data_IF_592380450708
#
_entry.id   IF_592380450708
#
_cell.length_a   1.000
_cell.length_b   1.000
_cell.length_c   1.000
_cell.angle_alpha   90.00
_cell.angle_beta   90.00
_cell.angle_gamma   90.00
#
_symmetry.space_group_name_H-M   'P 1'
#
loop_
_entity.id
_entity.type
_entity.pdbx_description
1 polymer ?
#
# COMPACT_ATOMS: atom_id res chain seq x y z
N UNK A 1 14.15 -6.83 -1.61
CA UNK A 1 13.39 -5.81 -1.25
C UNK A 1 12.82 -5.65 -2.25
N UNK A 2 11.79 -6.19 -2.91
CA UNK A 2 10.41 -6.10 -4.17
C UNK A 2 9.08 -5.94 -3.02
N UNK A 3 8.69 -5.08 -3.03
CA UNK A 3 6.97 -4.60 -2.79
C UNK A 3 6.08 -5.25 -3.83
N UNK A 4 5.00 -5.90 -3.37
CA UNK A 4 3.73 -5.71 -4.57
C UNK A 4 2.75 -5.92 -4.01
N UNK A 5 1.70 -5.25 -4.39
CA UNK A 5 -0.07 -4.96 -3.59
C UNK A 5 -0.88 -5.96 -4.02
N UNK A 6 -1.32 -7.23 -3.11
CA UNK A 6 -2.07 -7.93 -3.52
C UNK A 6 -3.62 -7.33 -3.40
N UNK A 7 -4.57 -7.54 -4.15
CA UNK A 7 -5.51 -6.55 -4.51
C UNK A 7 -6.51 -7.20 -3.84
N UNK A 8 -7.42 -6.55 -2.54
CA UNK A 8 -8.85 -7.58 -1.40
C UNK A 8 -9.97 -6.80 -2.15
N UNK A 9 -9.79 -5.81 -2.47
CA UNK A 9 -11.23 -4.93 -2.82
C UNK A 9 -10.83 -3.53 -3.43
N UNK A 10 -11.89 -3.25 -4.45
CA UNK A 10 -11.18 -1.73 -5.07
C UNK A 10 -11.07 -0.78 -3.85
N UNK A 11 -9.53 -0.32 -3.95
CA UNK A 11 -9.08 0.81 -3.01
C UNK A 11 -8.93 -0.09 -1.68
N UNK A 12 -8.18 -1.39 -1.87
CA UNK A 12 -7.59 -2.02 -0.46
C UNK A 12 -6.86 -3.47 -1.36
N UNK A 13 -5.72 -3.06 -0.63
CA UNK A 13 -4.99 -3.89 -1.12
C UNK A 13 -3.90 -4.45 0.35
N UNK A 14 -3.39 -5.78 -0.09
CA UNK A 14 -2.23 -6.49 1.04
C UNK A 14 -0.80 -5.59 0.40
N UNK A 15 -0.39 -4.83 1.48
CA UNK A 15 1.66 -4.66 1.04
C UNK A 15 2.45 -5.77 1.35
N UNK A 16 2.90 -6.50 0.54
CA UNK A 16 3.66 -7.48 0.63
C UNK A 16 5.23 -7.59 0.52
N UNK A 17 6.22 -7.49 1.11
CA UNK A 17 7.52 -7.28 1.01
C UNK A 17 8.21 -8.87 1.24
N UNK A 18 8.82 -9.28 -0.09
CA UNK A 18 9.91 -10.51 -0.61
C UNK A 18 8.79 -12.00 0.08
N UNK A 19 7.54 -11.46 -0.47
CA UNK A 19 6.31 -12.73 -0.54
C UNK A 19 5.90 -12.98 1.30
N UNK A 20 6.59 -11.56 2.22
CA UNK A 20 5.69 -11.40 3.60
C UNK A 20 4.34 -10.68 3.36
N UNK A 21 3.68 -10.46 4.13
CA UNK A 21 2.45 -9.23 4.25
C UNK A 21 2.95 -8.68 5.54
N UNK A 22 3.50 -7.17 5.20
CA UNK A 22 3.87 -6.29 6.44
C UNK A 22 2.68 -5.04 6.28
N UNK A 23 2.11 -5.18 5.55
CA UNK A 23 1.08 -4.01 5.57
C UNK A 23 -0.13 -3.63 5.04
N UNK A 24 -0.53 -2.59 4.56
CA UNK A 24 -1.63 -2.24 3.77
C UNK A 24 -1.46 -1.03 2.87
N UNK A 25 -2.34 -0.71 1.91
CA UNK A 25 -2.49 -0.04 0.79
C UNK A 25 -3.70 0.54 0.48
N UNK A 26 -4.72 1.19 1.56
CA UNK A 26 -5.68 1.73 1.28
C UNK A 26 -6.00 3.00 0.49
N UNK A 27 -7.34 2.76 -0.03
CA UNK A 27 -8.39 4.65 -0.36
C UNK A 27 -8.88 5.38 0.36
N UNK A 28 -8.18 6.45 0.86
CA UNK A 28 -9.45 7.25 1.82
C UNK A 28 -10.56 7.46 0.66
N UNK A 29 -11.51 7.22 1.48
CA UNK A 29 -13.16 7.97 1.02
C UNK A 29 -13.57 8.95 1.72
N UNK A 30 -13.93 9.85 1.17
CA UNK A 30 -14.60 10.91 2.48
C UNK A 30 -16.26 10.66 2.25
N UNK A 31 -16.99 11.02 3.57
CA UNK A 31 -18.34 10.94 3.59
C UNK A 31 -19.37 10.97 2.36
N UNK A 32 -18.97 11.78 1.45
CA UNK A 32 -19.64 12.31 0.02
C UNK A 32 -19.16 11.34 -1.21
N UNK A 33 -18.27 10.26 -0.62
CA UNK A 33 -17.58 9.50 -1.46
C UNK A 33 -16.71 9.87 -2.68
N UNK A 34 -16.44 11.40 -2.18
CA UNK A 34 -14.54 11.61 -3.09
C UNK A 34 -13.74 10.37 -2.62
N UNK A 35 -12.59 10.89 -3.04
CA UNK A 35 -11.64 10.18 -3.02
C UNK A 35 -10.37 11.01 -2.35
N UNK A 36 -10.13 11.09 -1.57
CA UNK A 36 -9.20 12.29 -0.41
C UNK A 36 -7.82 11.80 -0.60
N UNK A 37 -7.20 10.15 -0.42
CA UNK A 37 -6.19 10.09 -0.17
C UNK A 37 -5.50 8.62 -0.34
N UNK A 38 -4.45 8.18 -0.36
CA UNK A 38 -4.41 6.30 -0.47
C UNK A 38 -3.21 6.60 0.67
N UNK A 39 -3.54 5.85 1.53
CA UNK A 39 -2.34 5.34 2.86
C UNK A 39 -1.89 4.18 2.30
N UNK A 40 -0.40 3.89 2.68
CA UNK A 40 0.38 2.79 2.93
C UNK A 40 0.65 3.00 4.38
N UNK A 41 0.31 1.75 5.11
CA UNK A 41 0.26 1.71 6.55
C UNK A 41 1.12 0.31 6.84
N UNK A 42 2.14 0.12 7.93
CA UNK A 42 2.51 -0.76 8.31
C UNK A 42 1.43 -1.96 9.43
N UNK A 43 1.58 -3.08 9.42
CA UNK A 43 0.63 -3.67 10.03
C UNK A 43 1.21 -3.59 11.59
N UNK A 44 2.84 -3.79 11.85
CA UNK A 44 3.36 -3.35 13.26
C UNK A 44 3.90 -1.74 13.50
N UNK A 45 3.99 -1.57 14.72
CA UNK A 45 4.38 -0.39 15.10
C UNK A 45 6.08 -0.65 15.35
N UNK A 46 6.87 -1.06 14.86
CA UNK A 46 8.60 -0.77 14.11
C UNK A 46 8.98 0.11 15.16
N UNK A 47 10.43 -0.32 15.44
CA UNK A 47 10.65 0.86 16.04
C UNK A 47 11.55 1.47 14.50
N UNK A 48 12.16 2.43 14.39
CA UNK A 48 12.53 3.26 13.24
C UNK A 48 13.36 2.40 12.54
N UNK A 49 14.52 1.87 12.87
CA UNK A 49 15.85 1.22 12.52
C UNK A 49 15.34 -0.20 12.01
N UNK A 50 13.94 -0.79 12.51
CA UNK A 50 13.42 -2.65 12.05
C UNK A 50 12.52 -1.77 11.04
N UNK A 51 11.91 -0.49 10.34
CA UNK A 51 11.04 -0.08 9.40
C UNK A 51 11.28 -0.77 8.10
N UNK A 52 10.52 -1.36 7.00
CA UNK A 52 11.06 -1.80 6.00
C UNK A 52 11.56 -0.77 4.95
N UNK A 53 12.07 -0.15 4.26
CA UNK A 53 12.65 1.11 3.68
C UNK A 53 11.86 0.67 2.82
N UNK A 54 10.73 2.11 2.02
CA UNK A 54 11.02 3.46 2.09
C UNK A 54 10.56 3.60 3.98
N UNK A 55 9.81 2.83 4.61
CA UNK A 55 8.76 3.60 5.68
C UNK A 55 9.81 4.46 6.96
N UNK A 56 9.68 5.66 7.20
CA UNK A 56 10.05 6.20 8.28
C UNK A 56 8.76 6.56 9.18
N UNK A 57 7.89 6.13 8.75
CA UNK A 57 6.17 5.93 9.67
C UNK A 57 5.61 4.95 9.70
N UNK A 58 4.70 4.69 10.59
CA UNK A 58 4.00 3.86 10.40
C UNK A 58 2.87 3.87 9.07
N UNK A 59 2.96 5.28 9.02
CA UNK A 59 1.56 5.43 7.95
C UNK A 59 2.28 6.38 7.34
N UNK A 60 1.80 6.19 5.13
CA UNK A 60 2.39 7.49 4.50
C UNK A 60 1.28 7.48 3.68
N UNK A 61 1.18 9.11 3.33
CA UNK A 61 -0.10 9.27 2.47
C UNK A 61 0.16 9.68 1.31
N UNK A 62 -0.74 9.54 0.42
CA UNK A 62 0.00 9.67 -1.24
C UNK A 62 -1.48 9.86 -1.90
N UNK A 63 -1.55 11.43 -2.60
CA UNK A 63 -2.69 11.73 -3.68
C UNK A 63 -3.37 10.49 -4.71
N UNK A 64 -2.34 9.39 -4.65
CA UNK A 64 -3.14 8.29 -6.35
C UNK A 64 -2.03 7.41 -5.12
N UNK A 65 -3.06 6.30 -6.11
CA UNK A 65 -2.45 4.71 -6.33
C UNK A 65 -1.12 5.02 -6.78
N UNK A 66 -1.27 5.25 -7.98
CA UNK A 66 0.62 5.34 -8.58
C UNK A 66 1.83 6.00 -7.97
N UNK A 67 1.63 7.02 -6.94
CA UNK A 67 2.13 7.83 -6.14
C UNK A 67 2.88 6.97 -5.06
N UNK A 68 1.76 5.76 -4.41
CA UNK A 68 2.19 5.06 -3.61
C UNK A 68 3.32 3.85 -4.06
N UNK A 69 2.76 3.29 -5.47
CA UNK A 69 3.67 2.58 -5.96
C UNK A 69 4.66 2.68 -6.36
N UNK A 70 5.19 4.00 -6.94
CA UNK A 70 6.16 4.66 -7.14
C UNK A 70 7.17 4.93 -6.20
N UNK A 71 6.56 5.22 -4.83
CA UNK A 71 7.30 5.30 -3.83
C UNK A 71 7.99 4.11 -2.81
N UNK A 72 7.11 3.25 -3.47
CA UNK A 72 7.71 1.39 -2.74
C UNK A 72 8.36 0.57 -3.99
N UNK A 73 8.94 1.71 -5.07
CA UNK A 73 10.42 1.30 -5.93
C UNK A 73 9.70 0.64 -6.91
N UNK A 74 8.12 1.54 -7.49
CA UNK A 74 7.33 0.64 -8.27
C UNK A 74 6.94 -0.32 -8.03
N UNK A 75 5.93 -1.03 -7.17
CA UNK A 75 5.38 -2.28 -6.45
C UNK A 75 4.27 -2.56 -7.54
N UNK A 76 4.49 -3.71 -7.74
CA UNK A 76 3.51 -4.36 -8.98
C UNK A 76 2.07 -4.88 -8.05
N UNK A 77 0.92 -4.17 -9.11
CA UNK A 77 0.08 -4.68 -8.43
C UNK A 77 -1.08 -5.83 -9.12
N UNK A 78 -0.99 -7.25 -7.83
CA UNK A 78 -0.84 -8.56 -8.20
C UNK A 78 -3.22 -8.86 -8.01
N UNK A 79 -3.54 -9.46 -8.76
CA UNK A 79 -5.00 -9.52 -8.52
C UNK A 79 -5.81 -8.57 -10.03
N UNK A 80 -5.44 -8.26 -10.94
CA UNK A 80 -6.26 -7.89 -12.12
C UNK A 80 -5.91 -9.07 -13.05
N UNK A 81 -6.19 -10.48 -12.42
CA UNK A 81 -6.39 -11.28 -13.59
C UNK A 81 -8.30 -11.65 -14.24
N UNK A 82 -8.27 -11.40 -15.20
CA UNK A 82 -10.10 -10.81 -15.97
C UNK A 82 -11.07 -11.88 -15.59
N UNK A 83 -11.56 -11.43 -15.33
CA UNK A 83 -13.04 -12.16 -15.85
C UNK A 83 -13.30 -12.77 -17.30
N UNK A 84 -13.23 -13.88 -17.08
CA UNK A 84 -13.17 -14.38 -18.36
C UNK A 84 -15.04 -14.44 -19.02
#
# INVERSE_FOLDING_TARGET
>A
MTYTLNRLAAGSYDLVLDGIIVGSVVREVSADGGHRAWHAELLEDLPPDRRPIPFTEIEHAFPTLDAATAWLGRAMVLGSLQAA
#
